data_IF_595944304644
#
_entry.id   IF_595944304644
#
_cell.length_a   1.000
_cell.length_b   1.000
_cell.length_c   1.000
_cell.angle_alpha   90.00
_cell.angle_beta   90.00
_cell.angle_gamma   90.00
#
_symmetry.space_group_name_H-M   'P 1'
#
loop_
_entity.id
_entity.type
_entity.pdbx_description
1 polymer ?
#
# COMPACT_ATOMS: atom_id res chain seq x y z
N UNK A 1 -5.05 -1.74 15.48
CA UNK A 1 -4.64 -0.55 14.78
C UNK A 1 -2.87 -0.54 15.79
N UNK A 2 -1.86 -0.02 15.47
CA UNK A 2 -0.53 0.58 15.96
C UNK A 2 -0.78 1.34 15.98
N UNK A 3 -1.03 2.55 15.37
CA UNK A 3 -0.42 3.96 14.96
C UNK A 3 -1.60 4.71 15.12
N UNK A 4 -2.95 4.26 15.60
CA UNK A 4 -3.95 4.84 15.89
C UNK A 4 -4.85 6.21 14.64
N UNK A 5 -4.09 5.33 13.19
CA UNK A 5 -5.46 6.12 12.19
C UNK A 5 -6.89 5.94 12.44
N UNK A 6 -7.81 6.80 12.22
CA UNK A 6 -8.54 6.89 12.27
C UNK A 6 -9.75 6.59 11.22
N UNK A 7 -8.87 7.37 9.91
CA UNK A 7 -9.66 6.68 8.71
C UNK A 7 -8.03 6.33 7.64
N UNK A 8 -8.74 5.10 7.04
CA UNK A 8 -7.72 4.37 6.16
C UNK A 8 -8.23 4.15 4.79
N UNK A 9 -8.79 4.62 3.97
CA UNK A 9 -9.04 4.60 2.51
C UNK A 9 -8.23 3.03 1.44
N UNK A 10 -8.60 2.18 1.20
CA UNK A 10 -7.76 1.37 0.18
C UNK A 10 -8.49 1.82 -1.04
N UNK A 11 -7.77 1.91 -1.90
CA UNK A 11 -7.75 2.04 -3.30
C UNK A 11 -7.21 1.41 -4.13
N UNK A 12 -8.24 0.57 -4.81
CA UNK A 12 -7.54 -0.61 -5.82
C UNK A 12 -8.70 -1.22 -6.97
N UNK A 13 -7.78 -1.76 -7.96
CA UNK A 13 -9.30 -2.02 -8.66
C UNK A 13 -9.78 -3.15 -8.45
N UNK A 14 -9.20 -4.10 -7.93
CA UNK A 14 -9.69 -5.48 -7.51
C UNK A 14 -10.41 -5.43 -6.29
N UNK A 15 -12.48 -5.59 -6.31
CA UNK A 15 -12.86 -5.30 -5.29
C UNK A 15 -12.95 -6.79 -4.55
N UNK A 16 -12.11 -8.24 -5.04
CA UNK A 16 -11.81 -9.50 -4.63
C UNK A 16 -10.77 -9.23 -3.04
N UNK A 17 -10.47 -7.92 -3.21
CA UNK A 17 -9.16 -7.27 -2.03
C UNK A 17 -9.99 -7.20 -0.85
N UNK A 18 -10.89 -6.39 -0.68
CA UNK A 18 -11.84 -5.21 0.22
C UNK A 18 -11.93 -6.34 1.56
N UNK A 19 -12.68 -7.38 1.81
CA UNK A 19 -13.00 -8.44 2.84
C UNK A 19 -11.42 -8.80 3.38
N UNK A 20 -10.31 -8.91 3.14
CA UNK A 20 -9.07 -8.85 4.03
C UNK A 20 -8.63 -7.81 4.35
N UNK A 21 -8.49 -6.58 3.49
CA UNK A 21 -7.89 -5.49 3.68
C UNK A 21 -8.96 -4.70 5.00
N UNK A 22 -10.10 -4.89 4.79
CA UNK A 22 -11.22 -4.40 5.89
C UNK A 22 -10.77 -5.42 7.29
N UNK A 23 -10.28 -6.60 7.13
CA UNK A 23 -9.57 -6.93 8.16
C UNK A 23 -8.47 -6.70 8.50
N UNK A 24 -7.44 -5.97 8.09
CA UNK A 24 -6.63 -5.48 8.14
C UNK A 24 -6.64 -4.23 8.43
N UNK A 25 -7.59 -3.53 9.05
CA UNK A 25 -8.11 -1.71 9.44
C UNK A 25 -8.46 -1.06 8.38
N UNK A 26 -8.56 -1.43 7.03
CA UNK A 26 -9.57 -0.66 6.11
C UNK A 26 -10.71 -0.19 6.52
N UNK A 27 -10.88 0.97 5.69
CA UNK A 27 -12.09 1.76 6.90
C UNK A 27 -13.20 2.26 5.35
N UNK A 28 -12.66 2.37 4.51
CA UNK A 28 -12.92 2.81 3.16
C UNK A 28 -12.39 2.08 2.27
N UNK A 29 -13.69 1.79 1.15
CA UNK A 29 -13.08 1.21 -0.27
C UNK A 29 -12.86 2.00 -1.30
N UNK A 30 -12.14 2.49 -2.03
CA UNK A 30 -12.41 3.34 -3.60
C UNK A 30 -11.96 2.80 -4.45
N UNK A 31 -13.09 1.75 -5.73
CA UNK A 31 -12.76 1.72 -6.78
C UNK A 31 -12.85 2.64 -7.96
N UNK A 32 -10.97 3.09 -8.62
CA UNK A 32 -11.06 4.08 -9.55
C UNK A 32 -11.86 4.29 -10.72
N UNK A 33 -11.92 2.52 -11.16
CA UNK A 33 -13.74 2.44 -12.07
C UNK A 33 -14.68 2.88 -11.97
N UNK A 34 -15.00 3.02 -10.88
CA UNK A 34 -16.46 3.73 -9.85
C UNK A 34 -16.34 5.18 -9.82
N UNK A 35 -15.67 5.68 -9.80
CA UNK A 35 -15.45 7.39 -9.86
C UNK A 35 -15.92 8.30 -10.90
N UNK A 36 -15.80 7.09 -12.17
CA UNK A 36 -16.53 8.32 -13.24
C UNK A 36 -15.56 9.01 -13.52
N UNK A 37 -14.78 9.86 -12.69
CA UNK A 37 -14.11 11.12 -13.09
C UNK A 37 -12.33 10.86 -12.64
N UNK A 38 -12.09 11.92 -11.67
CA UNK A 38 -10.98 12.71 -11.82
C UNK A 38 -10.94 11.53 -9.92
N UNK A 39 -10.08 10.90 -9.77
CA UNK A 39 -9.66 10.05 -8.74
C UNK A 39 -9.08 11.03 -7.73
N UNK A 40 -8.22 11.88 -7.79
CA UNK A 40 -7.31 12.75 -7.28
C UNK A 40 -8.50 14.00 -6.42
N UNK A 41 -9.39 14.19 -6.82
CA UNK A 41 -10.60 15.27 -6.55
C UNK A 41 -11.69 14.98 -5.56
N UNK A 42 -12.03 13.41 -6.05
CA UNK A 42 -12.75 12.73 -5.06
C UNK A 42 -12.17 11.93 -3.93
N UNK A 43 -10.58 11.77 -3.47
CA UNK A 43 -10.42 10.89 -2.65
C UNK A 43 -9.83 12.42 -1.87
N UNK A 44 -9.54 13.44 -1.97
CA UNK A 44 -9.36 14.83 -1.66
C UNK A 44 -10.80 15.18 -1.37
N UNK A 45 -12.01 15.17 -1.62
CA UNK A 45 -13.36 15.25 -0.68
C UNK A 45 -13.75 14.40 0.04
N UNK A 46 -13.29 13.14 -0.20
CA UNK A 46 -13.69 11.93 0.88
C UNK A 46 -12.70 12.40 1.91
N UNK A 47 -11.59 12.89 2.29
CA UNK A 47 -11.03 13.22 3.19
C UNK A 47 -10.98 14.77 3.72
N UNK A 48 -11.59 15.28 3.27
CA UNK A 48 -12.33 17.03 3.61
C UNK A 48 -11.12 17.76 3.68
N UNK A 49 -9.92 17.47 2.35
CA UNK A 49 -8.80 18.33 1.90
C UNK A 49 -7.64 17.54 1.68
N UNK A 50 -7.99 16.56 1.91
CA UNK A 50 -6.66 15.45 1.61
C UNK A 50 -6.57 14.41 2.45
N UNK A 51 -5.46 13.16 2.70
CA UNK A 51 -5.26 12.74 3.30
C UNK A 51 -3.80 13.33 3.74
N UNK A 52 -3.53 13.03 5.44
CA UNK A 52 -2.66 13.30 5.95
C UNK A 52 -1.07 12.40 5.54
N UNK A 53 -1.60 11.13 5.41
CA UNK A 53 -0.54 10.31 4.58
C UNK A 53 -1.10 9.32 3.46
N UNK A 54 -0.35 9.39 2.44
CA UNK A 54 -0.55 8.73 1.72
C UNK A 54 0.60 7.20 0.96
N UNK A 55 0.05 6.19 0.94
CA UNK A 55 1.27 5.26 0.35
C UNK A 55 0.74 4.89 -1.02
N UNK A 56 2.21 4.86 -1.69
CA UNK A 56 1.69 3.70 -3.39
C UNK A 56 2.54 2.70 -3.26
N UNK A 57 2.16 1.22 -3.53
CA UNK A 57 2.46 0.33 -2.94
C UNK A 57 2.27 -0.85 -4.17
N UNK A 58 2.26 -0.03 -5.43
CA UNK A 58 2.21 -0.70 -6.66
C UNK A 58 3.14 -0.90 -7.47
N UNK A 59 4.30 0.45 -7.73
CA UNK A 59 5.15 0.83 -8.66
C UNK A 59 4.50 1.53 -9.58
N UNK A 60 3.47 2.03 -9.92
CA UNK A 60 2.94 2.39 -11.19
C UNK A 60 2.84 4.33 -10.86
N UNK A 61 3.87 5.04 -11.95
CA UNK A 61 4.57 6.14 -11.25
C UNK A 61 3.25 7.72 -11.77
N UNK A 62 1.98 7.14 -12.32
CA UNK A 62 0.74 8.08 -12.65
C UNK A 62 0.12 7.60 -10.74
N UNK A 63 -0.16 6.76 -10.29
CA UNK A 63 -1.00 6.57 -9.02
C UNK A 63 0.19 6.77 -8.06
N UNK A 64 1.84 6.84 -8.35
CA UNK A 64 2.71 7.29 -7.73
C UNK A 64 2.32 9.47 -7.28
N UNK A 65 1.64 10.03 -8.38
CA UNK A 65 1.76 11.09 -8.42
C UNK A 65 0.06 11.44 -7.96
N UNK A 66 -0.99 10.45 -8.45
CA UNK A 66 -2.21 10.90 -7.58
C UNK A 66 -2.15 10.57 -6.11
N UNK A 67 -1.34 9.95 -5.80
CA UNK A 67 -1.07 9.36 -4.13
C UNK A 67 -0.53 10.66 -3.63
N UNK A 68 0.45 11.37 -4.46
CA UNK A 68 1.17 12.75 -3.48
C UNK A 68 0.36 13.89 -3.90
N UNK A 69 -0.62 13.89 -5.13
CA UNK A 69 -1.79 15.33 -5.54
C UNK A 69 -3.08 15.12 -4.20
N UNK A 70 -3.73 13.63 -3.84
CA UNK A 70 -4.42 13.23 -2.71
C UNK A 70 -4.23 13.71 -1.44
N UNK A 71 -2.79 14.16 -1.56
CA UNK A 71 -2.12 13.95 0.18
C UNK A 71 -3.05 15.68 0.86
N UNK A 72 -3.13 16.09 1.96
CA UNK A 72 -3.48 17.47 1.97
C UNK A 72 -2.58 18.29 1.86
N UNK A 73 -2.98 19.83 1.55
CA UNK A 73 -2.04 20.38 1.46
C UNK A 73 -1.41 21.18 2.90
N UNK A 74 -0.16 21.76 2.67
CA UNK A 74 0.35 22.14 3.76
C UNK A 74 1.09 21.08 4.68
N UNK A 75 0.69 19.94 4.32
CA UNK A 75 1.39 19.33 5.83
C UNK A 75 1.43 17.55 4.91
N UNK A 76 0.67 17.08 4.47
CA UNK A 76 0.66 15.68 3.79
C UNK A 76 1.76 15.62 3.21
N UNK A 77 1.76 14.16 3.57
CA UNK A 77 3.55 13.07 3.10
C UNK A 77 2.74 12.05 2.17
N UNK A 78 3.67 11.70 0.94
CA UNK A 78 3.05 10.80 0.06
C UNK A 78 4.68 10.17 0.13
N UNK A 79 4.28 8.48 0.70
CA UNK A 79 5.53 7.77 0.77
C UNK A 79 4.93 6.35 -0.46
N UNK A 80 6.30 6.57 -1.51
CA UNK A 80 6.58 5.42 -2.68
C UNK A 80 7.03 3.72 -1.73
N UNK A 81 6.63 3.11 -1.67
CA UNK A 81 6.56 1.96 -1.42
C UNK A 81 7.08 0.80 -2.57
N UNK A 82 5.85 0.63 -3.88
CA UNK A 82 5.81 0.14 -4.93
C UNK A 82 7.07 0.55 -5.80
N UNK A 83 8.05 -0.45 -6.40
CA UNK A 83 9.25 -0.48 -7.26
C UNK A 83 8.95 -0.09 -8.66
N UNK A 84 8.95 1.28 -9.39
CA UNK A 84 8.59 1.01 -10.82
C UNK A 84 9.66 0.43 -11.99
N UNK A 85 8.99 -0.01 -13.20
CA UNK A 85 9.80 -0.25 -13.78
C UNK A 85 10.99 0.23 -14.22
N UNK A 86 12.37 0.23 -14.92
CA UNK A 86 13.20 0.84 -15.34
C UNK A 86 12.74 2.34 -16.30
N UNK A 87 13.56 2.82 -16.26
CA UNK A 87 13.45 4.26 -16.89
C UNK A 87 12.50 5.08 -16.90
N UNK A 88 10.90 4.52 -16.20
CA UNK A 88 10.31 4.95 -15.89
C UNK A 88 10.13 6.50 -15.11
N UNK A 89 9.57 7.69 -15.06
CA UNK A 89 9.63 9.22 -14.32
C UNK A 89 8.61 9.44 -13.45
N UNK A 90 8.57 9.96 -12.22
CA UNK A 90 7.34 10.08 -11.35
C UNK A 90 7.76 11.91 -11.53
N UNK A 91 6.41 12.12 -12.23
CA UNK A 91 6.40 13.96 -12.30
C UNK A 91 5.38 14.77 -11.63
N UNK A 92 5.27 15.79 -11.41
CA UNK A 92 3.71 16.54 -10.47
C UNK A 92 4.24 17.80 -10.87
N UNK A 93 3.29 18.91 -10.34
CA UNK A 93 3.63 19.99 -10.40
C UNK A 93 4.10 20.95 -9.23
N UNK A 94 5.52 21.60 -9.13
CA UNK A 94 6.17 22.40 -8.48
C UNK A 94 5.47 22.72 -7.07
N UNK A 95 4.77 23.04 -7.42
CA UNK A 95 3.23 23.78 -6.51
C UNK A 95 2.51 23.19 -5.10
N UNK A 96 2.61 21.64 -5.82
CA UNK A 96 2.21 20.94 -4.73
C UNK A 96 3.05 20.57 -3.66
N UNK A 97 4.49 20.83 -3.95
CA UNK A 97 5.21 21.02 -3.03
C UNK A 97 5.74 22.17 -2.25
N UNK A 98 5.38 23.24 -3.32
CA UNK A 98 5.64 24.56 -2.40
C UNK A 98 4.70 24.31 -1.37
N UNK A 99 3.29 24.11 -1.62
CA UNK A 99 2.46 24.44 -0.65
C UNK A 99 1.88 23.12 0.73
N UNK A 100 3.55 22.91 0.70
CA UNK A 100 3.49 22.12 1.90
C UNK A 100 3.16 20.12 2.02
N UNK A 101 3.67 19.73 1.08
CA UNK A 101 3.42 18.76 0.43
C UNK A 101 4.88 17.73 0.74
N UNK A 102 5.41 16.57 1.25
CA UNK A 102 6.17 15.92 1.40
C UNK A 102 5.90 14.57 0.68
N UNK A 103 6.97 14.21 -0.70
CA UNK A 103 7.48 13.07 -1.19
C UNK A 103 8.38 12.54 -0.96
N UNK A 104 8.29 11.00 -0.36
CA UNK A 104 9.58 10.56 -0.04
C UNK A 104 9.24 9.02 -0.52
N UNK A 105 10.37 8.07 -0.34
CA UNK A 105 10.67 6.89 -0.70
C UNK A 105 11.10 5.78 0.72
N UNK A 106 10.88 4.93 0.71
CA UNK A 106 11.29 3.98 1.78
C UNK A 106 11.83 2.54 1.47
N UNK A 107 13.04 2.04 1.14
CA UNK A 107 13.24 0.59 0.79
C UNK A 107 13.16 -0.04 2.65
N UNK A 108 12.81 -1.61 2.30
CA UNK A 108 12.21 -2.20 3.49
C UNK A 108 11.69 -1.68 4.67
N UNK A 109 10.93 -0.92 4.68
CA UNK A 109 10.35 0.32 5.47
C UNK A 109 11.09 0.86 6.25
N UNK A 110 12.19 1.69 6.36
CA UNK A 110 13.50 1.67 6.84
C UNK A 110 14.05 1.09 8.07
N UNK A 111 13.87 -0.30 8.06
CA UNK A 111 14.41 -1.27 9.03
C UNK A 111 15.58 -1.71 8.60
N UNK A 112 16.52 -1.61 9.88
CA UNK A 112 17.83 -2.15 9.63
C UNK A 112 17.68 -3.52 9.96
N UNK A 113 17.76 -4.43 9.05
CA UNK A 113 17.71 -5.57 8.38
C UNK A 113 17.94 -6.21 10.08
N UNK A 114 18.82 -6.62 10.48
CA UNK A 114 19.89 -7.46 11.48
C UNK A 114 19.28 -7.06 12.91
N UNK A 115 19.05 -5.77 12.82
CA UNK A 115 18.86 -5.40 14.59
C UNK A 115 17.11 -4.87 14.45
N UNK A 116 16.37 -4.46 13.24
CA UNK A 116 15.03 -4.74 13.48
C UNK A 116 14.26 -5.78 13.19
N UNK A 117 14.38 -6.43 12.36
CA UNK A 117 13.38 -7.50 12.39
C UNK A 117 13.29 -8.89 13.15
N UNK A 118 14.15 -9.33 14.40
CA UNK A 118 13.79 -9.88 15.36
C UNK A 118 12.76 -9.41 16.13
N UNK A 119 12.57 -7.72 16.19
CA UNK A 119 11.59 -7.08 17.11
C UNK A 119 10.18 -7.07 16.43
N UNK A 120 10.16 -7.65 14.71
CA UNK A 120 9.33 -7.88 14.05
C UNK A 120 8.41 -9.48 14.37
N UNK A 121 9.90 -10.01 14.72
CA UNK A 121 8.96 -11.43 14.69
C UNK A 121 8.32 -11.28 16.47
N UNK A 122 8.87 -10.54 17.48
CA UNK A 122 9.05 -10.49 18.65
C UNK A 122 6.95 -9.62 18.69
N UNK A 123 6.88 -8.78 18.00
CA UNK A 123 5.70 -8.08 17.62
C UNK A 123 4.41 -9.27 17.24
N UNK A 124 5.02 -10.14 16.14
CA UNK A 124 3.97 -11.34 15.44
C UNK A 124 3.74 -12.73 16.77
N UNK A 125 5.28 -12.44 17.99
CA UNK A 125 4.67 -13.60 18.84
C UNK A 125 4.03 -12.82 19.53
N UNK A 126 4.12 -11.75 20.18
CA UNK A 126 3.08 -11.35 20.66
C UNK A 126 1.89 -10.85 20.76
N UNK A 127 1.16 -11.10 19.36
CA UNK A 127 0.08 -10.85 18.23
C UNK A 127 -0.17 -9.59 18.37
N UNK A 128 0.62 -8.48 18.47
CA UNK A 128 0.41 -7.73 17.98
C UNK A 128 0.33 -7.32 16.65
N UNK A 129 0.70 -7.74 15.58
CA UNK A 129 0.70 -7.95 14.29
C UNK A 129 0.68 -8.99 13.70
N UNK A 130 -0.97 -9.02 12.26
CA UNK A 130 -0.82 -10.19 12.39
C UNK A 130 -0.24 -10.44 10.51
N UNK A 131 0.42 -11.93 10.75
CA UNK A 131 1.18 -12.54 9.49
C UNK A 131 0.24 -13.63 8.98
N UNK A 132 -0.55 -14.94 9.96
CA UNK A 132 -0.89 -15.58 9.42
C UNK A 132 -2.21 -15.06 8.45
N UNK A 133 -2.65 -14.07 8.38
CA UNK A 133 -3.78 -14.04 7.25
C UNK A 133 -3.39 -13.62 6.21
N UNK A 134 -2.45 -13.24 6.16
CA UNK A 134 -1.51 -12.93 4.96
C UNK A 134 -0.80 -14.23 4.20
N UNK A 135 -0.81 -15.28 4.74
CA UNK A 135 -0.61 -16.49 3.92
C UNK A 135 -1.71 -17.22 3.46
N UNK A 136 -1.81 -16.76 2.01
CA UNK A 136 -3.16 -17.61 1.37
C UNK A 136 -2.71 -18.88 0.83
N UNK A 137 -1.98 -19.52 1.07
CA UNK A 137 -1.41 -20.43 0.00
C UNK A 137 -0.28 -21.28 1.02
N UNK A 138 -0.33 -22.35 0.89
CA UNK A 138 1.19 -23.13 1.73
C UNK A 138 1.01 -24.35 0.76
N UNK A 139 2.48 -24.68 -0.25
CA UNK A 139 2.72 -25.55 -0.79
C UNK A 139 3.67 -26.48 -0.77
N UNK A 140 3.94 -27.63 -1.15
CA UNK A 140 6.07 -27.79 -1.08
C UNK A 140 6.71 -27.45 -2.17
N UNK A 141 7.87 -27.51 -2.17
CA UNK A 141 8.79 -26.95 -3.31
C UNK A 141 8.52 -27.51 -4.89
N UNK A 142 8.06 -28.77 -4.81
CA UNK A 142 7.94 -29.36 -6.07
C UNK A 142 7.12 -28.53 -7.04
N UNK A 143 5.71 -28.39 -6.22
CA UNK A 143 4.78 -27.23 -6.54
C UNK A 143 5.01 -25.21 -6.86
N UNK A 144 6.24 -25.01 -6.88
CA UNK A 144 6.65 -23.81 -6.78
C UNK A 144 6.42 -23.13 -7.64
N UNK A 145 5.90 -23.57 -9.28
CA UNK A 145 5.44 -23.06 -10.89
C UNK A 145 4.17 -22.38 -10.18
N UNK A 146 3.17 -23.89 -9.13
CA UNK A 146 1.71 -23.08 -9.22
C UNK A 146 1.62 -21.85 -8.38
N UNK A 147 3.08 -21.55 -7.58
CA UNK A 147 3.09 -20.58 -6.82
C UNK A 147 2.99 -18.80 -7.78
N UNK A 148 3.85 -19.11 -8.07
CA UNK A 148 4.00 -18.14 -10.15
C UNK A 148 3.15 -18.11 -10.56
N UNK A 149 2.11 -18.92 -10.24
CA UNK A 149 0.59 -18.64 -11.51
C UNK A 149 -0.40 -18.21 -10.62
N UNK A 150 -0.55 -18.30 -9.43
CA UNK A 150 -1.65 -17.66 -8.63
C UNK A 150 -0.83 -16.62 -8.14
N UNK A 151 0.15 -15.89 -8.09
CA UNK A 151 0.68 -14.73 -8.26
C UNK A 151 0.23 -13.49 -9.63
N UNK A 152 0.05 -14.43 -10.66
CA UNK A 152 -0.06 -14.04 -11.58
C UNK A 152 -1.98 -13.55 -12.36
N UNK A 153 -2.30 -14.57 -11.57
CA UNK A 153 -3.86 -14.23 -11.56
C UNK A 153 -4.62 -13.44 -10.25
N UNK A 154 -3.80 -12.95 -9.28
CA UNK A 154 -4.13 -12.08 -8.46
C UNK A 154 -4.96 -12.84 -7.31
N UNK A 155 -4.26 -14.29 -7.64
CA UNK A 155 -5.54 -15.07 -6.26
C UNK A 155 -4.93 -15.31 -5.38
N UNK A 156 -3.46 -15.14 -5.64
CA UNK A 156 -2.85 -14.89 -3.71
C UNK A 156 -2.30 -14.04 -3.27
N UNK A 157 -2.27 -13.37 -1.86
CA UNK A 157 -1.02 -12.41 -1.17
C UNK A 157 0.05 -12.68 -1.20
N UNK A 158 0.39 -13.84 0.12
CA UNK A 158 1.26 -14.90 0.17
C UNK A 158 1.71 -16.08 -0.24
N UNK A 159 2.22 -16.82 -0.40
CA UNK A 159 2.70 -18.21 -0.82
C UNK A 159 3.63 -18.55 0.12
N UNK A 160 3.55 -19.69 0.97
CA UNK A 160 4.72 -20.45 1.66
C UNK A 160 4.99 -21.59 1.12
N UNK A 161 6.26 -21.55 0.70
CA UNK A 161 6.76 -22.82 -0.05
C UNK A 161 7.38 -23.63 1.00
N UNK A 162 7.64 -25.08 1.31
CA UNK A 162 8.20 -25.75 2.22
C UNK A 162 8.53 -26.63 1.85
N UNK A 163 9.91 -27.26 2.29
CA UNK A 163 10.61 -28.21 2.10
C UNK A 163 10.47 -29.71 2.60
#
# INVERSE_FOLDING_TARGET
RMVGANKIIGVDTNPGKVALAEKFGMTHFVNPNDVGGDLVAHLVELTNGGADYSFECIGNVEVMRQALECCHKGWGESIIIGVAGSGQEINTRPFQLVTGRVWRGTAFGGAKGRTDVPQIVDWYMDGKINIDDLITHTMPLENINNAFDLMHEGKSIRSVVTF
#
